data_IF_647901829924
#
_entry.id   IF_647901829924
#
_cell.length_a   1.000
_cell.length_b   1.000
_cell.length_c   1.000
_cell.angle_alpha   90.00
_cell.angle_beta   90.00
_cell.angle_gamma   90.00
#
_symmetry.space_group_name_H-M   'P 1'
#
loop_
_entity.id
_entity.type
_entity.pdbx_description
1 polymer ?
#
# COMPACT_ATOMS: atom_id res chain seq x y z
N UNK A 1 15.94 28.05 0.86
CA UNK A 1 14.27 28.36 0.79
C UNK A 1 13.95 27.03 1.39
N UNK A 2 14.68 25.48 0.62
CA UNK A 2 14.29 24.21 1.26
C UNK A 2 14.45 23.60 2.67
N UNK A 3 15.49 24.31 3.21
CA UNK A 3 15.75 24.10 4.77
C UNK A 3 14.22 24.42 5.41
N UNK A 4 13.43 26.16 5.29
CA UNK A 4 12.75 26.35 5.75
C UNK A 4 11.40 25.60 5.78
N UNK A 5 11.07 25.28 4.20
CA UNK A 5 10.28 24.18 3.90
C UNK A 5 10.12 22.74 4.60
N UNK A 6 11.36 22.53 4.56
CA UNK A 6 11.29 21.21 5.67
C UNK A 6 11.16 21.27 6.74
N UNK A 7 11.63 22.03 7.46
CA UNK A 7 11.59 22.40 8.70
C UNK A 7 9.95 22.94 9.02
N UNK A 8 8.77 23.41 8.16
CA UNK A 8 7.76 23.39 8.97
C UNK A 8 6.74 22.30 8.26
N UNK A 9 7.37 21.49 7.14
CA UNK A 9 6.96 20.23 7.11
C UNK A 9 7.42 19.28 7.81
N UNK A 10 8.75 19.61 8.66
CA UNK A 10 8.25 18.41 9.98
C UNK A 10 7.48 18.55 11.10
N UNK A 11 7.55 19.75 11.04
CA UNK A 11 6.21 20.12 12.68
C UNK A 11 4.41 19.68 12.04
N UNK A 12 4.29 20.05 10.62
CA UNK A 12 3.35 19.34 10.65
C UNK A 12 3.27 17.78 10.55
N UNK A 13 4.34 17.35 10.19
CA UNK A 13 4.42 15.60 10.14
C UNK A 13 4.06 14.98 11.49
N UNK A 14 4.64 15.80 12.37
CA UNK A 14 4.63 15.88 14.64
C UNK A 14 3.57 15.91 14.36
N UNK A 15 2.67 16.95 14.23
CA UNK A 15 1.56 16.98 14.61
C UNK A 15 0.45 16.28 13.66
N UNK A 16 0.75 15.77 12.98
CA UNK A 16 -0.51 14.52 12.60
C UNK A 16 -0.11 13.38 13.23
N UNK A 17 1.17 12.96 13.41
CA UNK A 17 1.78 11.83 13.89
C UNK A 17 0.81 11.90 15.15
N UNK A 18 1.27 13.03 15.52
CA UNK A 18 0.64 12.92 17.34
C UNK A 18 -0.50 12.60 17.63
N UNK A 19 -1.16 13.62 16.55
CA UNK A 19 -3.22 13.32 16.49
C UNK A 19 -3.17 12.17 16.51
N UNK A 20 -2.47 10.92 15.22
CA UNK A 20 -2.93 9.85 15.06
C UNK A 20 -2.81 9.11 16.41
N UNK A 21 -1.55 9.53 16.81
CA UNK A 21 -1.00 8.53 18.18
C UNK A 21 -2.16 8.96 19.48
N UNK A 22 -2.81 9.90 19.55
CA UNK A 22 -3.89 9.84 20.11
C UNK A 22 -5.45 9.11 20.20
N UNK A 23 -5.29 9.72 18.52
CA UNK A 23 -6.85 8.60 17.87
C UNK A 23 -6.53 7.44 18.32
N UNK A 24 -5.10 6.44 18.11
CA UNK A 24 -5.34 5.21 18.86
C UNK A 24 -5.68 4.78 20.11
N UNK A 25 -5.33 5.31 20.60
CA UNK A 25 -5.23 5.92 22.35
C UNK A 25 -6.85 5.60 22.71
N UNK A 26 -7.48 6.58 22.15
CA UNK A 26 -8.88 6.73 22.26
C UNK A 26 -9.61 5.59 21.93
N UNK A 27 -8.80 5.07 20.97
CA UNK A 27 -9.75 3.72 20.06
C UNK A 27 -9.24 2.20 20.87
N UNK A 28 -8.47 2.48 22.30
CA UNK A 28 -7.78 1.15 22.92
C UNK A 28 -8.81 -0.21 22.79
N UNK A 29 -9.30 0.03 23.23
CA UNK A 29 -10.74 -1.11 22.99
C UNK A 29 -11.23 -1.89 21.70
N UNK A 30 -10.63 -1.47 20.77
CA UNK A 30 -10.44 -1.93 19.44
C UNK A 30 -9.19 -2.82 19.00
N UNK A 31 -8.47 -1.87 19.76
CA UNK A 31 -7.11 -3.28 19.80
C UNK A 31 -7.05 -3.97 20.66
N UNK A 32 -8.37 -4.35 21.51
CA UNK A 32 -8.06 -5.55 22.63
C UNK A 32 -8.24 -6.94 21.69
N UNK A 33 -7.28 -7.75 21.81
CA UNK A 33 -7.20 -8.80 21.46
C UNK A 33 -8.44 -9.97 21.95
N UNK A 34 -8.74 -9.70 23.56
CA UNK A 34 -9.43 -10.54 24.06
C UNK A 34 -11.11 -10.11 23.35
N UNK A 35 -11.52 -9.55 22.99
CA UNK A 35 -12.83 -8.82 22.68
C UNK A 35 -13.55 -9.60 21.66
N UNK A 36 -14.25 -10.41 22.05
CA UNK A 36 -15.27 -11.75 21.64
C UNK A 36 -16.45 -10.87 21.12
N UNK A 37 -16.92 -10.81 19.72
CA UNK A 37 -17.93 -10.33 19.51
C UNK A 37 -18.77 -11.40 18.17
N UNK A 38 -19.27 -11.25 16.93
CA UNK A 38 -19.47 -11.99 15.66
C UNK A 38 -17.67 -12.28 15.11
N UNK A 39 -17.44 -13.26 14.28
CA UNK A 39 -16.59 -13.84 13.53
C UNK A 39 -15.71 -12.56 12.98
N UNK A 40 -16.41 -11.63 12.33
CA UNK A 40 -16.16 -11.12 11.09
C UNK A 40 -14.97 -9.63 12.54
N UNK A 41 -15.87 -9.00 13.51
CA UNK A 41 -15.53 -8.40 14.55
C UNK A 41 -14.03 -8.29 15.36
N UNK A 42 -14.37 -9.87 15.76
CA UNK A 42 -13.48 -10.71 16.47
C UNK A 42 -11.95 -10.91 15.60
N UNK A 43 -12.59 -10.96 14.25
CA UNK A 43 -10.82 -11.04 13.09
C UNK A 43 -10.70 -9.28 13.31
N UNK A 44 -11.42 -8.53 13.19
CA UNK A 44 -11.05 -7.40 12.81
C UNK A 44 -10.11 -6.83 14.02
N UNK A 45 -10.52 -7.26 15.82
CA UNK A 45 -9.37 -7.04 16.78
C UNK A 45 -8.50 -7.71 16.65
N UNK A 46 -8.17 -9.16 16.50
CA UNK A 46 -7.18 -9.91 16.57
C UNK A 46 -6.05 -9.32 14.85
N UNK A 47 -7.01 -8.59 14.01
CA UNK A 47 -5.74 -7.97 12.83
C UNK A 47 -5.47 -6.82 13.41
N UNK A 48 -5.92 -5.94 14.01
CA UNK A 48 -5.67 -4.88 14.71
C UNK A 48 -4.13 -4.86 15.48
N UNK A 49 -4.49 -5.72 16.48
CA UNK A 49 -3.64 -6.11 17.06
C UNK A 49 -2.16 -6.33 16.96
N UNK A 50 -2.77 -7.41 15.62
CA UNK A 50 -1.04 -7.88 15.08
C UNK A 50 -0.44 -6.66 13.96
N UNK A 51 -1.20 -5.97 13.32
CA UNK A 51 -0.71 -4.73 12.77
C UNK A 51 -0.20 -3.64 13.44
N UNK A 52 -0.53 -3.49 14.78
CA UNK A 52 -0.08 -2.48 15.75
C UNK A 52 0.97 -3.13 15.99
N UNK A 53 1.66 -4.35 16.55
CA UNK A 53 3.10 -4.87 16.55
C UNK A 53 3.47 -4.25 15.30
N UNK A 54 3.55 -4.12 14.15
CA UNK A 54 3.89 -3.31 12.83
C UNK A 54 4.19 -2.08 12.64
N UNK A 55 3.16 -1.29 13.65
CA UNK A 55 3.10 -0.21 13.66
C UNK A 55 4.51 -0.25 15.04
N UNK A 56 4.54 -0.36 16.05
CA UNK A 56 5.22 0.22 17.07
C UNK A 56 6.99 -0.73 16.46
N UNK A 57 7.04 -1.62 15.61
CA UNK A 57 8.41 -1.73 14.67
C UNK A 57 8.77 -0.51 13.81
N UNK A 58 7.97 -0.15 13.33
CA UNK A 58 8.15 1.41 12.45
C UNK A 58 8.65 2.52 13.70
N UNK A 59 7.73 2.50 14.37
CA UNK A 59 8.48 3.63 15.71
C UNK A 59 9.70 3.03 16.44
N UNK A 60 9.96 1.84 16.80
CA UNK A 60 11.28 1.62 16.92
C UNK A 60 12.46 2.13 16.11
N UNK A 61 12.28 1.87 14.71
CA UNK A 61 12.96 1.93 13.40
C UNK A 61 13.28 3.57 13.36
N UNK A 62 12.93 4.34 13.67
CA UNK A 62 12.67 5.68 13.30
C UNK A 62 12.83 6.57 14.54
N UNK A 63 12.92 8.04 13.58
CA UNK A 63 13.35 9.27 15.07
C UNK A 63 11.93 9.37 15.79
N UNK A 64 10.94 9.53 15.71
CA UNK A 64 9.60 9.57 15.59
C UNK A 64 9.40 8.64 16.98
N UNK A 65 8.85 8.22 18.14
CA UNK A 65 8.70 6.99 18.83
C UNK A 65 7.37 7.40 18.75
N UNK A 66 6.59 6.09 19.10
CA UNK A 66 5.09 6.10 19.40
C UNK A 66 4.94 6.86 20.84
N UNK A 67 3.73 7.75 20.35
CA UNK A 67 3.10 8.37 21.72
C UNK A 67 1.34 8.05 22.32
N UNK A 68 1.10 6.75 21.92
CA UNK A 68 -0.03 5.98 21.51
C UNK A 68 0.48 5.04 23.28
N UNK A 69 0.92 5.46 24.50
CA UNK A 69 1.22 4.80 25.38
C UNK A 69 0.30 3.46 26.15
N UNK A 70 -1.29 4.11 26.06
CA UNK A 70 -2.48 3.06 26.33
C UNK A 70 -2.47 1.91 25.47
N UNK A 71 -2.29 1.62 24.28
CA UNK A 71 -2.61 1.04 22.99
C UNK A 71 -0.92 -0.05 23.62
N UNK A 72 -0.25 0.77 23.54
CA UNK A 72 0.93 0.26 23.96
C UNK A 72 1.29 -0.40 25.02
N UNK A 73 1.41 -0.30 26.29
CA UNK A 73 0.72 -0.76 27.43
C UNK A 73 -0.04 -1.99 27.32
N UNK A 74 -1.19 -1.53 26.76
CA UNK A 74 -2.06 -2.19 26.56
C UNK A 74 -1.60 -4.11 25.69
N UNK A 75 -0.87 -3.89 24.74
CA UNK A 75 -0.19 -4.69 23.69
C UNK A 75 0.68 -5.35 24.41
N UNK A 76 1.69 -5.00 25.08
CA UNK A 76 2.39 -5.83 25.74
C UNK A 76 2.20 -6.02 27.08
N UNK A 77 1.07 -5.81 27.92
CA UNK A 77 0.07 -6.70 29.10
C UNK A 77 -0.50 -7.85 28.32
N UNK A 78 -1.53 -7.61 27.55
CA UNK A 78 -1.85 -8.60 26.74
C UNK A 78 -0.69 -10.09 26.30
N UNK A 79 0.37 -9.52 25.50
CA UNK A 79 1.14 -10.51 25.34
C UNK A 79 2.00 -11.55 26.24
N UNK A 80 1.70 -10.90 27.55
CA UNK A 80 2.19 -11.28 28.58
C UNK A 80 1.62 -11.91 29.47
N UNK A 81 0.52 -12.56 29.21
CA UNK A 81 -1.40 -12.94 29.81
C UNK A 81 -0.95 -14.44 28.90
N UNK A 82 -1.10 -15.50 29.88
CA UNK A 82 -1.11 -16.86 29.30
C UNK A 82 -2.09 -16.87 28.17
N UNK A 83 -3.34 -16.08 28.60
CA UNK A 83 -4.41 -16.45 27.45
C UNK A 83 -3.95 -16.41 26.05
N UNK A 84 -2.83 -15.12 26.12
CA UNK A 84 -2.56 -14.85 24.05
C UNK A 84 -1.93 -16.27 23.91
N UNK A 85 -0.98 -17.01 24.36
CA UNK A 85 -0.93 -18.55 24.32
C UNK A 85 -1.55 -19.09 24.09
N UNK A 86 -2.55 -19.79 24.84
CA UNK A 86 -3.83 -20.40 24.74
C UNK A 86 -4.65 -20.16 23.41
N UNK A 87 -4.92 -18.52 23.39
CA UNK A 87 -5.53 -18.06 21.85
C UNK A 87 -4.56 -18.71 20.90
N UNK A 88 -3.49 -18.12 20.42
CA UNK A 88 -2.64 -18.53 19.75
C UNK A 88 -2.40 -20.18 19.38
N UNK A 89 -1.91 -21.05 19.90
CA UNK A 89 -2.46 -22.35 20.50
C UNK A 89 -3.59 -22.91 19.87
N UNK A 90 -4.59 -22.29 19.91
CA UNK A 90 -6.00 -23.07 19.41
C UNK A 90 -6.35 -22.09 17.76
N UNK A 91 -5.31 -21.33 17.44
CA UNK A 91 -5.53 -20.73 16.29
C UNK A 91 -4.55 -20.71 15.53
N UNK A 92 -4.01 -21.94 15.27
CA UNK A 92 -2.98 -22.37 14.17
C UNK A 92 -2.51 -21.87 12.89
N UNK A 93 -3.98 -21.86 12.21
CA UNK A 93 -3.43 -21.40 11.17
C UNK A 93 -3.35 -20.22 11.36
N UNK A 94 -3.80 -19.37 12.16
CA UNK A 94 -3.66 -17.80 12.31
C UNK A 94 -1.80 -17.57 12.77
N UNK A 95 -0.79 -18.26 12.35
CA UNK A 95 0.73 -18.22 13.04
C UNK A 95 1.25 -17.20 13.08
N UNK A 96 0.82 -16.44 11.95
CA UNK A 96 1.49 -15.26 11.71
C UNK A 96 0.91 -13.52 12.43
N UNK A 97 -0.55 -14.35 12.30
CA UNK A 97 -1.25 -13.01 12.99
C UNK A 97 -0.89 -12.59 14.53
N UNK A 98 -0.30 -13.84 15.55
CA UNK A 98 -0.04 -14.33 16.68
C UNK A 98 1.62 -14.29 16.99
N UNK A 99 2.40 -14.73 15.97
CA UNK A 99 4.01 -15.15 15.90
C UNK A 99 4.42 -13.37 15.25
N UNK A 100 3.90 -12.74 14.92
CA UNK A 100 4.51 -11.56 14.45
C UNK A 100 4.67 -10.73 15.62
N UNK A 101 3.48 -10.26 16.07
CA UNK A 101 3.55 -9.98 17.61
C UNK A 101 4.61 -10.19 18.64
N UNK A 102 5.15 -11.59 18.71
CA UNK A 102 6.07 -12.52 19.34
C UNK A 102 7.52 -11.69 18.96
N UNK A 103 7.56 -12.24 17.33
CA UNK A 103 8.70 -11.51 17.05
C UNK A 103 9.04 -10.30 17.25
N UNK A 104 8.30 -9.39 17.33
CA UNK A 104 8.46 -7.89 17.09
C UNK A 104 8.77 -7.59 18.73
N UNK A 105 7.79 -8.13 19.43
CA UNK A 105 8.31 -7.86 21.00
C UNK A 105 9.68 -8.32 21.33
N UNK A 106 9.71 -9.56 21.04
CA UNK A 106 11.68 -10.60 20.95
C UNK A 106 12.51 -9.17 20.48
N UNK A 107 12.39 -8.67 19.45
CA UNK A 107 13.11 -7.64 18.78
C UNK A 107 13.10 -6.49 19.23
N UNK A 108 12.06 -6.10 20.27
CA UNK A 108 11.87 -4.24 21.10
C UNK A 108 12.60 -5.13 22.50
N UNK A 109 13.09 -6.84 22.74
CA UNK A 109 13.88 -6.65 23.66
C UNK A 109 12.58 -7.52 25.28
N UNK A 110 11.75 -8.07 24.99
CA UNK A 110 10.63 -8.32 25.23
C UNK A 110 10.34 -9.66 25.29
N UNK A 111 11.97 -10.39 25.67
CA UNK A 111 12.04 -11.94 25.75
C UNK A 111 10.77 -12.46 26.78
N UNK A 112 10.38 -13.60 26.14
CA UNK A 112 9.30 -14.89 26.79
C UNK A 112 9.93 -16.03 26.67
N UNK A 113 10.44 -16.90 27.69
CA UNK A 113 10.76 -18.04 26.98
C UNK A 113 9.59 -18.99 26.46
N UNK A 114 8.10 -18.64 26.75
CA UNK A 114 7.15 -19.40 26.42
C UNK A 114 6.91 -18.98 24.88
N UNK A 115 6.77 -17.69 24.81
CA UNK A 115 6.66 -17.15 23.43
C UNK A 115 7.62 -17.67 22.56
N UNK A 116 8.91 -17.91 23.09
CA UNK A 116 10.35 -18.31 21.92
C UNK A 116 10.08 -19.89 21.72
N UNK A 117 9.28 -20.64 22.88
CA UNK A 117 8.75 -22.25 22.38
C UNK A 117 7.97 -22.23 21.44
N UNK A 118 6.48 -21.32 21.87
CA UNK A 118 6.03 -21.41 20.55
C UNK A 118 5.50 -21.13 19.50
N UNK A 119 6.65 -20.06 19.02
CA UNK A 119 6.84 -19.46 17.75
C UNK A 119 8.17 -20.68 16.97
N UNK A 120 8.87 -21.14 17.81
CA UNK A 120 9.72 -22.31 16.68
C UNK A 120 8.74 -23.21 17.01
N UNK A 121 8.48 -23.84 17.64
CA UNK A 121 7.26 -25.37 17.52
C UNK A 121 6.50 -25.23 16.66
N UNK A 122 5.36 -24.07 16.57
CA UNK A 122 4.75 -23.68 15.29
C UNK A 122 5.35 -23.59 14.26
N UNK A 123 6.42 -22.83 13.86
CA UNK A 123 7.22 -22.62 12.96
C UNK A 123 7.79 -23.93 11.85
N UNK A 124 8.37 -24.62 12.67
CA UNK A 124 9.09 -26.00 12.48
C UNK A 124 7.47 -27.24 12.29
N UNK A 125 6.43 -26.53 12.96
CA UNK A 125 5.05 -27.96 12.90
C UNK A 125 4.74 -28.03 11.22
N UNK A 126 4.74 -29.71 11.19
CA UNK A 126 3.93 -30.13 10.24
C UNK A 126 2.62 -29.20 9.41
N UNK A 127 1.77 -28.31 10.22
CA UNK A 127 0.85 -27.47 9.95
C UNK A 127 1.60 -26.49 8.67
N UNK A 128 2.69 -25.89 9.61
CA UNK A 128 3.60 -24.59 9.13
C UNK A 128 3.82 -24.79 7.57
N UNK A 129 4.49 -26.13 7.74
CA UNK A 129 5.29 -26.62 6.46
C UNK A 129 4.31 -27.10 4.91
N UNK A 130 3.28 -27.41 5.86
CA UNK A 130 1.61 -28.22 4.42
C UNK A 130 1.13 -26.67 4.12
N UNK A 131 1.23 -25.56 4.61
CA UNK A 131 0.81 -24.11 4.30
C UNK A 131 1.30 -24.14 2.44
N UNK A 132 -0.21 -24.07 1.71
CA UNK A 132 0.02 -23.50 0.30
C UNK A 132 0.01 -22.50 -0.07
N UNK A 133 1.37 -21.31 0.18
CA UNK A 133 1.18 -19.88 0.02
C UNK A 133 1.90 -19.34 -1.14
N UNK A 134 1.03 -18.27 -1.71
CA UNK A 134 1.33 -17.19 -2.86
C UNK A 134 2.80 -16.72 -2.28
N UNK A 135 3.67 -16.44 -3.18
CA UNK A 135 5.20 -16.12 -2.37
C UNK A 135 5.23 -14.95 -2.00
N UNK A 136 4.32 -13.83 -2.24
CA UNK A 136 4.43 -12.66 -1.01
C UNK A 136 3.81 -13.26 0.31
N UNK A 137 2.85 -14.31 0.91
CA UNK A 137 2.37 -14.78 1.88
C UNK A 137 3.70 -15.17 2.56
N UNK A 138 4.52 -15.43 1.76
CA UNK A 138 6.23 -16.72 2.29
C UNK A 138 6.99 -15.79 2.85
N UNK A 139 6.82 -14.25 2.37
CA UNK A 139 7.78 -13.56 2.62
C UNK A 139 7.16 -12.86 4.04
N UNK A 140 5.86 -12.55 4.21
CA UNK A 140 5.91 -12.36 5.41
C UNK A 140 6.60 -13.41 6.64
N UNK A 141 6.19 -14.77 6.38
CA UNK A 141 6.96 -15.98 7.39
C UNK A 141 8.29 -15.44 7.90
N UNK A 142 9.22 -15.35 6.39
CA UNK A 142 10.32 -14.81 6.34
C UNK A 142 10.83 -13.68 7.40
N UNK A 143 10.31 -12.26 7.15
CA UNK A 143 9.60 -11.45 7.99
C UNK A 143 10.03 -11.54 9.27
N UNK A 144 8.98 -12.26 9.39
CA UNK A 144 8.50 -12.64 11.45
C UNK A 144 9.57 -13.32 11.97
N UNK A 145 10.34 -14.24 10.57
CA UNK A 145 11.06 -15.20 11.17
C UNK A 145 12.54 -14.71 11.58
N UNK A 146 12.66 -13.61 10.41
CA UNK A 146 14.08 -12.50 10.38
C UNK A 146 14.06 -11.72 11.69
N UNK A 147 12.89 -10.94 12.00
CA UNK A 147 13.02 -10.50 13.29
C UNK A 147 13.07 -10.67 14.29
N UNK A 148 12.37 -12.46 14.74
CA UNK A 148 12.27 -12.81 15.55
C UNK A 148 13.55 -13.29 16.50
N UNK A 149 15.09 -13.35 15.39
CA UNK A 149 15.88 -13.44 15.76
C UNK A 149 16.63 -14.62 14.93
N UNK A 150 16.73 -14.31 13.63
CA UNK A 150 17.22 -15.22 12.10
C UNK A 150 17.36 -16.80 12.42
N UNK A 151 15.97 -17.36 12.59
CA UNK A 151 16.05 -19.02 12.35
C UNK A 151 16.23 -19.31 11.33
N UNK A 152 16.87 -20.36 10.99
CA UNK A 152 16.87 -21.09 9.54
C UNK A 152 15.58 -21.00 8.93
N UNK A 153 15.98 -20.08 7.88
CA UNK A 153 13.86 -20.00 7.14
C UNK A 153 13.76 -21.17 6.43
N UNK A 154 12.19 -21.58 6.89
CA UNK A 154 11.47 -22.68 6.14
C UNK A 154 11.58 -22.93 4.53
N UNK A 155 11.86 -21.42 4.21
CA UNK A 155 11.77 -21.04 2.84
C UNK A 155 13.08 -20.68 2.41
N UNK A 156 13.48 -21.03 1.12
CA UNK A 156 14.67 -20.67 0.22
C UNK A 156 14.82 -18.96 0.16
N UNK A 157 15.18 -17.60 0.41
CA UNK A 157 14.92 -16.29 0.24
C UNK A 157 14.73 -16.11 -0.62
N UNK A 158 16.16 -16.31 -1.24
CA UNK A 158 16.17 -15.68 -2.50
C UNK A 158 15.60 -16.38 -3.58
N UNK A 159 15.48 -17.37 -3.66
CA UNK A 159 13.95 -17.89 -4.53
C UNK A 159 12.87 -17.22 -4.52
N UNK A 160 12.32 -16.96 -3.31
CA UNK A 160 11.22 -16.42 -3.02
C UNK A 160 11.25 -14.82 -4.16
N UNK A 161 12.43 -14.29 -3.29
CA UNK A 161 12.61 -12.82 -3.96
C UNK A 161 12.55 -13.10 -5.56
N UNK A 162 13.05 -13.70 -6.39
CA UNK A 162 13.20 -13.88 -7.66
C UNK A 162 11.99 -14.59 -8.33
N UNK A 163 10.84 -14.93 -7.23
CA UNK A 163 9.39 -15.17 -7.93
C UNK A 163 8.60 -14.15 -7.61
N UNK A 164 8.89 -13.28 -6.36
CA UNK A 164 8.12 -11.99 -6.16
C UNK A 164 7.37 -11.12 -6.90
N UNK A 165 6.60 -10.14 -6.94
CA UNK A 165 5.98 -9.15 -7.73
C UNK A 165 7.17 -7.62 -7.78
N UNK A 166 8.47 -7.63 -6.98
CA UNK A 166 9.46 -7.00 -6.53
C UNK A 166 10.29 -7.27 -8.15
N UNK A 167 10.68 -8.31 -8.80
CA UNK A 167 11.46 -8.48 -9.33
C UNK A 167 10.17 -9.14 -10.97
N UNK A 168 8.95 -8.91 -11.04
CA UNK A 168 8.37 -9.20 -11.60
C UNK A 168 7.46 -8.08 -11.44
N UNK A 169 8.15 -6.86 -11.81
CA UNK A 169 7.17 -6.01 -11.65
C UNK A 169 5.53 -5.86 -12.18
N UNK A 170 4.93 -5.41 -11.60
CA UNK A 170 3.21 -5.40 -11.74
C UNK A 170 2.95 -4.44 -12.84
N UNK A 171 2.10 -4.80 -13.88
CA UNK A 171 1.38 -3.88 -14.89
C UNK A 171 0.58 -2.97 -14.43
N UNK A 172 1.18 -1.70 -14.42
CA UNK A 172 -0.31 -0.71 -13.46
C UNK A 172 -1.77 -0.53 -13.74
N UNK A 173 -1.63 -1.01 -15.24
CA UNK A 173 -2.77 -0.70 -15.62
C UNK A 173 -4.02 -1.93 -15.23
N UNK A 174 -3.42 -3.13 -15.24
CA UNK A 174 -4.11 -4.82 -14.80
C UNK A 174 -4.12 -4.76 -13.21
N UNK A 175 -2.90 -4.43 -12.59
CA UNK A 175 -2.78 -4.69 -10.98
C UNK A 175 -3.87 -4.42 -10.16
N UNK A 176 -4.27 -5.04 -9.78
CA UNK A 176 -5.33 -4.81 -8.57
C UNK A 176 -5.12 -4.82 -7.34
N UNK A 177 -5.74 -4.46 -6.37
CA UNK A 177 -5.22 -3.88 -4.94
C UNK A 177 -4.16 -4.94 -4.23
N UNK A 178 -4.76 -6.30 -3.90
CA UNK A 178 -3.88 -7.35 -3.72
C UNK A 178 -2.77 -7.38 -4.12
N UNK A 179 -2.28 -7.72 -5.97
CA UNK A 179 -1.13 -7.11 -6.04
C UNK A 179 -0.58 -5.99 -5.62
N UNK A 180 -1.22 -4.60 -5.50
CA UNK A 180 -0.76 -3.31 -5.42
C UNK A 180 0.25 -3.47 -3.30
N UNK A 181 -0.65 -4.42 -2.92
CA UNK A 181 -0.51 -4.63 -1.48
C UNK A 181 0.47 -5.64 -0.93
N UNK A 182 0.52 -6.54 -2.17
CA UNK A 182 2.16 -7.77 -2.86
C UNK A 182 2.93 -6.46 -2.66
N UNK A 183 3.30 -5.87 -3.43
CA UNK A 183 4.27 -5.11 -4.19
C UNK A 183 4.78 -4.22 -2.80
N UNK A 184 3.94 -3.50 -2.15
CA UNK A 184 4.24 -2.99 -0.92
C UNK A 184 4.75 -3.79 -0.03
N UNK A 185 3.93 -4.63 0.40
CA UNK A 185 4.45 -5.52 1.39
C UNK A 185 5.76 -6.41 1.68
N UNK A 186 5.79 -6.48 -0.38
CA UNK A 186 7.91 -6.87 -0.60
C UNK A 186 8.80 -6.27 -0.19
N UNK A 187 8.44 -4.53 -0.57
CA UNK A 187 9.05 -3.92 -0.41
C UNK A 187 9.38 -3.32 1.44
N UNK A 188 8.51 -3.36 2.17
CA UNK A 188 8.49 -3.50 3.67
C UNK A 188 9.16 -4.27 4.16
N UNK A 189 9.38 -5.59 3.66
CA UNK A 189 9.79 -6.59 4.35
C UNK A 189 11.32 -6.90 3.97
N UNK A 190 11.85 -6.75 2.84
CA UNK A 190 12.80 -7.00 2.03
C UNK A 190 13.46 -5.36 2.64
N UNK A 191 12.65 -4.31 3.07
CA UNK A 191 13.78 -3.25 3.86
C UNK A 191 13.76 -3.33 5.21
N UNK A 192 13.15 -4.32 5.86
CA UNK A 192 12.48 -4.49 7.14
C UNK A 192 12.64 -3.05 7.76
N UNK A 193 11.47 -2.42 6.43
CA UNK A 193 10.89 -1.04 6.94
C UNK A 193 11.89 -0.21 7.25
N UNK A 194 13.70 0.09 6.55
CA UNK A 194 14.13 0.96 6.80
C UNK A 194 14.82 1.31 5.65
N UNK A 195 15.30 2.66 5.38
CA UNK A 195 15.29 3.35 4.00
C UNK A 195 16.68 2.43 3.38
N UNK A 196 16.71 2.00 1.75
CA UNK A 196 17.74 1.08 1.79
C UNK A 196 18.48 0.14 1.76
N UNK A 197 17.61 -0.36 3.07
CA UNK A 197 18.03 -1.56 3.84
C UNK A 197 17.66 -2.72 3.42
N UNK A 198 19.14 -3.76 2.80
CA UNK A 198 18.77 -5.11 2.65
C UNK A 198 18.54 -6.03 3.79
N UNK A 199 17.17 -6.19 4.28
CA UNK A 199 17.10 -6.84 5.55
C UNK A 199 17.34 -8.37 5.54
N UNK A 200 16.79 -9.02 4.35
CA UNK A 200 16.96 -10.26 4.20
C UNK A 200 18.17 -10.90 3.73
N UNK A 201 19.49 -9.99 3.43
CA UNK A 201 20.50 -10.23 2.59
C UNK A 201 20.52 -10.75 1.10
N UNK A 202 19.46 -9.92 0.12
CA UNK A 202 19.34 -10.73 -0.83
C UNK A 202 19.71 -10.14 -2.37
N UNK A 203 20.76 -9.12 -1.44
CA UNK A 203 21.25 -8.00 -2.97
C UNK A 203 20.44 -7.04 -3.37
N UNK A 204 19.77 -7.23 -2.59
CA UNK A 204 18.53 -5.64 -2.95
C UNK A 204 19.41 -4.54 -3.73
N UNK A 205 18.23 -4.13 -4.56
CA UNK A 205 18.47 -3.09 -5.45
C UNK A 205 17.40 -2.80 -5.70
N UNK A 206 17.54 -1.01 -5.94
CA UNK A 206 16.11 -0.20 -6.42
C UNK A 206 16.53 0.07 -7.70
N UNK A 207 16.12 -0.35 -8.42
CA UNK A 207 16.55 0.48 -10.09
C UNK A 207 15.34 1.27 -10.60
N UNK A 208 15.03 1.93 -11.38
CA UNK A 208 14.55 3.22 -11.97
C UNK A 208 12.83 1.99 -12.13
N UNK A 209 13.35 0.73 -12.79
CA UNK A 209 11.71 -0.49 -12.82
C UNK A 209 10.89 -0.42 -11.77
N UNK A 210 11.17 -0.46 -10.45
CA UNK A 210 10.73 -0.20 -9.03
C UNK A 210 10.10 0.98 -9.26
N UNK A 211 10.89 1.73 -8.96
CA UNK A 211 10.39 3.10 -8.78
C UNK A 211 9.35 3.70 -9.45
N UNK A 212 9.48 3.50 -10.76
CA UNK A 212 8.48 3.18 -12.66
C UNK A 212 7.45 2.70 -11.91
N UNK A 213 7.38 1.74 -11.57
CA UNK A 213 6.11 0.76 -11.06
C UNK A 213 5.37 1.56 -9.75
N UNK A 214 6.17 1.65 -8.84
CA UNK A 214 5.71 2.43 -7.80
C UNK A 214 4.80 3.87 -7.84
N UNK A 215 5.59 4.32 -8.72
CA UNK A 215 5.24 5.78 -9.10
C UNK A 215 3.35 5.47 -9.92
N UNK A 216 3.76 4.90 -10.57
CA UNK A 216 2.59 4.65 -11.71
C UNK A 216 1.23 3.99 -10.95
N UNK A 217 1.51 3.06 -9.83
CA UNK A 217 0.70 2.79 -9.46
C UNK A 217 0.27 3.73 -8.14
N UNK A 218 0.92 4.67 -7.66
CA UNK A 218 1.19 5.62 -6.66
C UNK A 218 -0.51 6.48 -7.34
N UNK A 219 -0.01 6.94 -8.25
CA UNK A 219 -0.62 7.69 -9.29
C UNK A 219 -2.35 7.05 -9.75
N UNK A 220 -2.22 5.81 -10.27
CA UNK A 220 -3.42 5.40 -10.04
C UNK A 220 -4.28 5.21 -9.01
N UNK A 221 -3.76 4.64 -7.52
CA UNK A 221 -4.51 4.57 -6.35
C UNK A 221 -5.18 6.02 -5.90
N UNK A 222 -4.17 7.19 -6.22
CA UNK A 222 -4.68 8.55 -5.60
C UNK A 222 -5.83 8.45 -6.59
N UNK A 223 -5.94 8.38 -7.96
CA UNK A 223 -6.79 8.65 -9.16
C UNK A 223 -8.09 7.72 -8.66
N UNK A 224 -8.17 6.46 -8.17
CA UNK A 224 -9.14 5.72 -7.22
C UNK A 224 -9.65 5.97 -5.77
N UNK A 225 -9.27 7.13 -5.43
CA UNK A 225 -9.01 7.97 -3.88
C UNK A 225 -9.31 7.05 -3.15
N UNK A 226 -8.32 5.99 -3.32
CA UNK A 226 -7.61 5.17 -2.59
C UNK A 226 -6.38 5.50 -1.54
N UNK A 227 -7.01 6.00 -0.12
CA UNK A 227 -5.31 6.68 0.58
C UNK A 227 -4.58 5.69 1.43
N UNK A 228 -5.26 4.08 1.49
CA UNK A 228 -4.61 2.84 2.01
C UNK A 228 -3.65 2.68 1.69
N UNK A 229 -3.62 2.26 0.04
CA UNK A 229 -2.72 1.86 -0.63
C UNK A 229 -1.60 2.67 -1.01
N UNK A 230 -2.42 4.21 -1.24
CA UNK A 230 -1.57 5.13 -1.73
C UNK A 230 -0.42 5.39 -0.57
N UNK A 231 -0.84 5.44 0.36
CA UNK A 231 0.16 5.92 1.58
C UNK A 231 1.28 4.54 1.88
N UNK A 232 0.97 3.22 1.53
CA UNK A 232 1.89 2.33 1.41
C UNK A 232 2.60 2.23 0.46
N UNK A 233 2.08 2.80 -1.15
CA UNK A 233 3.42 3.13 -1.85
C UNK A 233 4.04 4.43 -2.03
N UNK A 234 3.78 5.75 -0.99
CA UNK A 234 4.44 6.74 -1.02
C UNK A 234 5.30 6.01 0.16
N UNK A 235 5.20 4.84 1.17
CA UNK A 235 6.18 4.83 2.32
C UNK A 235 7.18 3.56 1.28
N UNK A 236 6.74 2.96 0.69
CA UNK A 236 7.66 2.18 -0.42
C UNK A 236 8.53 3.11 -1.04
N UNK A 237 7.92 3.74 -1.58
CA UNK A 237 9.04 5.15 -2.59
C UNK A 237 10.03 5.68 -1.85
N UNK A 238 9.44 5.91 -0.40
CA UNK A 238 10.70 6.45 0.62
C UNK A 238 11.60 5.45 1.06
N UNK A 239 11.49 4.35 1.22
CA UNK A 239 12.14 3.03 1.74
C UNK A 239 12.83 2.36 0.73
N UNK A 240 12.41 3.23 -0.51
CA UNK A 240 13.38 2.53 -1.91
C UNK A 240 14.51 3.81 -1.92
N UNK A 241 14.06 4.94 -1.41
CA UNK A 241 15.19 6.60 -1.37
C UNK A 241 14.43 6.88 -2.97
N UNK A 242 13.29 6.52 -3.31
CA UNK A 242 13.05 7.40 -4.69
C UNK A 242 11.69 7.91 -4.44
N UNK A 243 11.41 8.80 -3.50
CA UNK A 243 10.77 9.33 -3.02
C UNK A 243 11.04 10.94 -3.25
N UNK A 244 10.31 11.79 -3.61
CA UNK A 244 10.21 12.73 -4.45
C UNK A 244 9.41 14.26 -3.92
N UNK A 245 9.74 15.10 -3.83
CA UNK A 245 9.33 16.24 -3.66
C UNK A 245 7.61 16.30 -3.57
N UNK A 246 7.26 16.01 -5.26
CA UNK A 246 5.65 15.71 -6.01
C UNK A 246 4.96 14.60 -5.56
N UNK A 247 5.86 13.67 -5.12
CA UNK A 247 4.80 12.65 -4.32
C UNK A 247 4.51 12.91 -3.37
N UNK A 248 4.99 13.32 -1.89
CA UNK A 248 4.58 14.24 -1.09
C UNK A 248 3.34 15.30 -1.05
N UNK A 249 3.63 16.19 -2.38
CA UNK A 249 2.69 17.13 -2.63
C UNK A 249 0.85 16.51 -2.75
N UNK A 250 1.07 15.35 -4.11
CA UNK A 250 0.25 14.94 -4.85
C UNK A 250 -0.37 14.07 -3.43
N UNK A 251 0.06 13.44 -2.31
CA UNK A 251 -0.61 12.78 -1.46
C UNK A 251 -0.96 13.59 -0.37
N UNK A 252 -0.32 14.54 0.40
CA UNK A 252 -0.83 15.44 1.23
C UNK A 252 -2.13 16.32 0.91
N UNK A 253 -1.97 16.83 -0.27
CA UNK A 253 -2.96 17.02 -1.61
C UNK A 253 -4.43 16.69 -1.17
N UNK A 254 -4.23 15.04 -1.65
CA UNK A 254 -5.21 14.65 -1.05
C UNK A 254 -6.17 14.32 0.14
N UNK A 255 -5.29 14.45 0.93
CA UNK A 255 -5.21 13.59 2.30
C UNK A 255 -6.23 15.22 2.87
N UNK A 256 -5.51 16.23 2.62
CA UNK A 256 -6.27 17.83 2.92
C UNK A 256 -7.57 18.02 2.04
N UNK A 257 -8.14 17.43 1.05
CA UNK A 257 -8.99 17.21 0.60
C UNK A 257 -10.34 16.14 1.49
N UNK A 258 -9.79 15.16 2.07
CA UNK A 258 -10.67 14.40 2.62
C UNK A 258 -10.38 13.95 4.18
N UNK A 259 -9.60 14.69 5.10
CA UNK A 259 -9.31 14.74 6.41
C UNK A 259 -10.45 14.57 7.36
N UNK A 260 -11.16 14.08 8.24
CA UNK A 260 -11.87 14.16 8.83
C UNK A 260 -11.84 14.60 10.32
N UNK A 261 -12.15 15.37 10.94
CA UNK A 261 -11.78 16.42 12.23
C UNK A 261 -10.84 16.38 12.20
N UNK A 262 -10.06 16.79 11.30
CA UNK A 262 -8.35 17.10 11.26
C UNK A 262 -7.18 16.05 11.89
N UNK A 263 -7.85 14.58 11.94
CA UNK A 263 -7.43 13.59 11.86
C UNK A 263 -7.82 12.53 11.36
N UNK A 264 -8.61 11.80 11.27
CA UNK A 264 -8.87 10.94 10.38
C UNK A 264 -8.46 10.78 9.12
N UNK A 265 -7.62 9.83 8.54
CA UNK A 265 -7.61 9.83 7.05
C UNK A 265 -8.61 8.27 6.69
N UNK A 266 -9.02 9.05 6.06
CA UNK A 266 -10.12 7.67 5.68
C UNK A 266 -9.81 6.88 4.63
N UNK A 267 -10.21 5.44 5.30
CA UNK A 267 -10.03 4.53 4.09
C UNK A 267 -10.96 4.03 3.28
N UNK A 268 -10.88 3.05 2.28
CA UNK A 268 -11.30 3.06 1.20
C UNK A 268 -12.82 2.72 1.12
N UNK A 269 -13.52 3.12 0.41
CA UNK A 269 -14.86 2.99 0.53
C UNK A 269 -15.11 1.43 0.08
N UNK A 270 -16.28 0.95 0.89
CA UNK A 270 -16.88 -0.25 0.29
C UNK A 270 -16.17 -1.53 1.97
N UNK A 271 -14.88 -1.11 2.31
CA UNK A 271 -14.01 -2.20 2.79
C UNK A 271 -14.88 -3.40 4.13
N UNK A 272 -16.09 -2.39 4.14
CA UNK A 272 -17.17 -2.90 5.38
C UNK A 272 -18.24 -3.64 4.72
N UNK A 273 -18.41 -4.75 4.77
CA UNK A 273 -19.87 -5.11 4.30
C UNK A 273 -21.21 -4.22 4.68
N UNK A 274 -22.04 -4.19 4.50
CA UNK A 274 -23.38 -3.76 4.46
C UNK A 274 -24.17 -4.25 6.08
N UNK A 275 -23.91 -5.39 6.35
CA UNK A 275 -23.73 -6.02 7.44
C UNK A 275 -23.26 -6.22 8.78
N UNK A 276 -22.05 -5.30 8.21
CA UNK A 276 -21.02 -5.09 9.86
C UNK A 276 -21.66 -3.47 10.27
N UNK A 277 -22.28 -2.55 9.00
CA UNK A 277 -22.84 -1.24 9.25
C UNK A 277 -24.26 -1.44 10.01
N UNK A 278 -25.03 -2.57 9.85
CA UNK A 278 -26.45 -2.79 10.75
C UNK A 278 -25.90 -2.75 12.11
N UNK A 279 -25.11 -3.89 12.11
CA UNK A 279 -24.69 -4.68 13.75
C UNK A 279 -23.94 -4.05 14.67
N UNK A 280 -23.35 -2.76 14.43
CA UNK A 280 -22.85 -2.12 14.89
C UNK A 280 -23.13 -0.68 15.23
N UNK A 281 -22.61 -0.32 16.55
CA UNK A 281 -22.51 1.24 16.44
C UNK A 281 -21.51 2.29 15.60
N UNK A 282 -21.95 3.38 15.35
CA UNK A 282 -21.03 4.41 14.49
C UNK A 282 -19.64 4.57 15.06
N UNK A 283 -19.27 4.87 16.48
CA UNK A 283 -18.16 4.51 16.79
C UNK A 283 -17.18 3.49 16.19
N UNK A 284 -17.53 2.21 16.15
CA UNK A 284 -17.15 0.97 15.92
C UNK A 284 -17.19 1.31 14.61
N UNK A 285 -17.74 1.29 13.48
CA UNK A 285 -17.49 1.18 12.29
C UNK A 285 -17.13 2.61 11.50
N UNK A 286 -16.83 3.76 12.40
CA UNK A 286 -15.42 4.54 11.59
C UNK A 286 -14.05 4.04 12.38
N UNK A 287 -14.04 3.34 13.21
CA UNK A 287 -12.79 3.10 13.65
C UNK A 287 -12.62 1.70 12.35
N UNK A 288 -13.45 1.08 12.50
CA UNK A 288 -13.22 -0.30 11.54
C UNK A 288 -13.41 -0.23 9.94
N UNK A 289 -13.57 0.86 9.33
CA UNK A 289 -13.24 1.23 8.14
C UNK A 289 -11.68 2.35 8.21
N UNK A 290 -11.11 2.90 9.02
CA UNK A 290 -10.41 3.53 8.91
C UNK A 290 -8.90 3.77 9.99
N UNK A 291 -8.81 2.11 10.41
CA UNK A 291 -7.72 2.17 11.67
C UNK A 291 -6.62 1.65 10.75
N UNK A 292 -7.09 1.09 9.65
CA UNK A 292 -5.52 0.75 9.15
C UNK A 292 -4.73 1.42 8.06
N UNK A 293 -5.60 2.49 7.60
CA UNK A 293 -5.00 3.68 7.06
C UNK A 293 -4.61 4.69 8.21
N UNK A 294 -5.00 4.71 9.15
CA UNK A 294 -4.50 5.36 10.22
C UNK A 294 -3.02 5.19 10.72
N UNK A 295 -3.20 3.29 11.16
CA UNK A 295 -1.67 3.01 11.51
C UNK A 295 -0.63 3.21 10.07
N UNK A 296 -0.71 2.67 8.76
CA UNK A 296 -0.28 2.78 7.51
C UNK A 296 -0.16 4.07 7.58
N UNK A 297 -0.97 5.27 7.30
CA UNK A 297 -0.23 7.02 7.79
C UNK A 297 0.78 7.26 8.75
N UNK A 298 0.60 6.76 10.29
CA UNK A 298 1.51 6.76 11.24
C UNK A 298 3.22 6.47 10.87
N UNK A 299 2.61 5.64 10.18
CA UNK A 299 4.30 4.76 9.63
C UNK A 299 4.89 5.35 8.54
N UNK A 300 3.95 5.50 7.73
CA UNK A 300 4.51 6.54 6.39
C UNK A 300 5.13 7.98 6.95
N UNK A 301 4.24 8.45 7.60
CA UNK A 301 4.92 9.57 8.12
C UNK A 301 6.34 9.47 8.86
N UNK A 302 6.45 8.02 9.41
CA UNK A 302 7.85 8.43 10.87
C UNK A 302 8.73 8.05 9.02
N UNK A 303 8.57 6.99 8.29
CA UNK A 303 9.50 7.07 7.49
C UNK A 303 10.05 8.49 6.81
N UNK A 304 8.66 9.16 6.27
CA UNK A 304 9.46 9.86 5.66
C UNK A 304 9.99 11.50 6.55
N UNK A 305 9.71 11.60 7.35
CA UNK A 305 10.26 12.30 8.50
C UNK A 305 11.74 12.09 8.57
N UNK A 306 12.31 11.28 8.81
CA UNK A 306 13.77 11.08 8.99
C UNK A 306 14.62 10.80 7.22
N UNK A 307 13.56 11.45 6.32
CA UNK A 307 14.18 11.39 4.83
C UNK A 307 13.67 12.39 4.22
N UNK A 308 13.49 13.45 4.85
CA UNK A 308 13.19 15.48 4.72
C UNK A 308 13.85 16.05 4.23
N UNK A 309 15.16 15.65 4.30
CA UNK A 309 16.19 16.64 3.81
C UNK A 309 16.68 16.13 2.50
N UNK A 310 16.48 14.63 2.33
CA UNK A 310 17.07 14.20 1.03
C UNK A 310 15.84 14.19 -0.01
N UNK A 311 14.38 14.92 0.74
CA UNK A 311 13.37 14.89 -0.59
C UNK A 311 13.41 15.88 -0.92
N UNK A 312 13.68 17.21 -0.27
CA UNK A 312 13.46 18.01 -0.02
C UNK A 312 14.83 19.08 -0.81
N UNK A 313 15.12 18.30 -2.35
CA UNK A 313 16.46 18.88 -2.79
C UNK A 313 15.70 19.64 -3.56
N UNK A 314 16.59 20.48 -4.71
CA UNK A 314 16.23 21.50 -5.24
C UNK A 314 15.91 20.96 -6.86
N UNK A 315 14.78 20.73 -6.81
CA UNK A 315 14.25 20.30 -8.11
C UNK A 315 13.37 20.89 -8.71
N UNK A 316 13.42 21.04 -10.15
CA UNK A 316 12.13 21.99 -10.99
C UNK A 316 10.58 21.71 -10.44
N UNK A 317 9.78 22.26 -9.83
CA UNK A 317 8.13 22.43 -9.57
C UNK A 317 7.41 21.62 -10.89
N UNK A 318 6.58 20.69 -10.32
CA UNK A 318 6.32 19.59 -11.11
C UNK A 318 4.44 20.17 -11.03
N UNK A 319 4.00 20.15 -11.99
CA UNK A 319 2.40 20.75 -12.46
C UNK A 319 1.57 19.10 -12.08
N UNK A 320 1.63 18.85 -10.99
CA UNK A 320 0.25 18.25 -9.88
C UNK A 320 -0.68 18.16 -11.16
N UNK A 321 -1.23 19.00 -11.70
CA UNK A 321 -2.45 18.83 -12.41
C UNK A 321 -2.45 17.19 -13.95
N UNK A 322 -1.13 17.38 -14.67
CA UNK A 322 -0.15 16.21 -15.41
C UNK A 322 -0.34 15.05 -14.47
N UNK A 323 0.23 14.98 -13.42
CA UNK A 323 0.19 13.97 -12.43
C UNK A 323 -1.19 13.18 -12.45
N UNK A 324 -2.02 14.17 -12.06
CA UNK A 324 -3.81 13.39 -11.67
C UNK A 324 -4.28 13.10 -13.07
N UNK A 325 -3.69 13.39 -14.18
CA UNK A 325 -4.68 13.64 -16.03
C UNK A 325 -3.22 12.10 -16.27
N UNK A 326 -2.19 11.56 -15.68
CA UNK A 326 -2.01 10.36 -16.02
C UNK A 326 -2.19 9.30 -14.94
N UNK A 327 -2.72 10.07 -13.78
CA UNK A 327 -3.75 8.63 -12.81
C UNK A 327 -4.73 8.27 -13.16
N UNK A 328 -5.73 9.11 -13.52
CA UNK A 328 -6.50 9.29 -14.35
C UNK A 328 -6.59 8.17 -15.55
N UNK A 329 -5.74 8.45 -16.40
CA UNK A 329 -5.66 7.52 -17.79
C UNK A 329 -5.30 6.26 -16.67
N UNK A 330 -4.78 6.12 -15.85
CA UNK A 330 -4.83 4.86 -15.35
C UNK A 330 -6.06 3.63 -15.06
N UNK A 331 -6.20 5.01 -14.07
CA UNK A 331 -7.91 4.15 -13.87
C UNK A 331 -8.55 4.06 -14.74
N UNK A 332 -8.82 4.89 -16.04
CA UNK A 332 -9.72 4.61 -16.74
C UNK A 332 -9.42 3.49 -17.88
N UNK A 333 -8.19 3.01 -17.92
CA UNK A 333 -7.65 2.14 -18.29
C UNK A 333 -8.24 0.62 -17.56
N UNK A 334 -8.45 0.26 -16.09
CA UNK A 334 -8.52 -0.39 -15.37
C UNK A 334 -10.18 -0.88 -15.41
N UNK A 335 -10.65 0.29 -15.52
CA UNK A 335 -11.84 0.24 -15.71
C UNK A 335 -12.51 -0.15 -16.84
N UNK A 336 -11.75 0.03 -17.59
CA UNK A 336 -11.71 -0.35 -19.48
C UNK A 336 -13.13 0.34 -19.90
N UNK A 337 -12.86 1.67 -19.49
CA UNK A 337 -13.21 2.86 -20.07
C UNK A 337 -12.61 4.16 -20.94
N UNK A 338 -12.87 3.40 -22.18
CA UNK A 338 -12.26 3.71 -23.70
C UNK A 338 -12.25 4.78 -23.93
N UNK A 339 -13.92 5.47 -24.27
CA UNK A 339 -14.21 7.07 -24.57
C UNK A 339 -13.45 7.86 -23.74
N UNK A 340 -13.43 7.98 -22.16
CA UNK A 340 -12.97 8.81 -21.77
C UNK A 340 -11.94 8.91 -21.90
N UNK A 341 -11.09 7.59 -21.43
CA UNK A 341 -9.94 7.40 -21.81
C UNK A 341 -8.32 8.18 -22.63
N UNK A 342 -9.47 8.12 -23.94
CA UNK A 342 -9.01 8.27 -25.19
C UNK A 342 -8.95 10.36 -24.78
N UNK A 343 -10.08 10.47 -24.61
CA UNK A 343 -10.31 11.73 -24.02
C UNK A 343 -8.78 12.31 -22.76
N UNK A 344 -8.61 11.83 -22.20
CA UNK A 344 -7.63 12.15 -21.09
C UNK A 344 -6.56 11.99 -22.18
N UNK A 345 -6.02 11.11 -22.76
CA UNK A 345 -4.92 11.03 -23.81
C UNK A 345 -4.62 12.32 -24.52
N UNK A 346 -6.03 12.76 -24.89
CA UNK A 346 -6.21 13.54 -26.05
C UNK A 346 -5.49 14.77 -25.14
N UNK A 347 -5.76 15.02 -24.45
CA UNK A 347 -5.69 16.07 -23.47
C UNK A 347 -4.01 16.19 -22.95
N UNK A 348 -3.05 15.16 -23.18
CA UNK A 348 -2.10 14.94 -22.41
C UNK A 348 -0.57 15.20 -24.02
N UNK A 349 -1.32 15.39 -25.19
CA UNK A 349 -0.89 15.72 -26.58
C UNK A 349 0.43 16.21 -26.47
N UNK A 350 0.15 17.14 -25.79
CA UNK A 350 1.18 18.87 -25.56
C UNK A 350 2.19 18.46 -24.61
N UNK A 351 1.88 17.58 -23.98
CA UNK A 351 2.25 17.74 -22.50
C UNK A 351 3.65 16.18 -22.14
N UNK A 352 3.74 15.37 -23.54
CA UNK A 352 5.03 14.49 -23.40
C UNK A 352 6.04 14.78 -23.03
N UNK A 353 7.05 16.09 -23.32
CA UNK A 353 7.85 16.53 -22.84
C UNK A 353 8.30 16.40 -21.41
N UNK A 354 7.04 17.58 -20.88
CA UNK A 354 6.97 17.59 -19.18
C UNK A 354 6.69 16.27 -18.98
N UNK A 355 5.97 15.59 -19.37
CA UNK A 355 5.66 13.98 -19.02
C UNK A 355 7.15 13.15 -18.49
N UNK A 356 8.44 12.98 -19.32
CA UNK A 356 9.89 12.85 -19.70
C UNK A 356 10.49 13.17 -18.85
N UNK A 357 10.16 14.73 -18.34
CA UNK A 357 10.94 15.40 -17.60
C UNK A 357 10.74 14.81 -15.77
N UNK A 358 9.26 14.11 -15.63
CA UNK A 358 9.63 14.40 -14.62
C UNK A 358 9.54 12.48 -14.32
N UNK A 359 9.79 12.13 -15.12
CA UNK A 359 10.27 10.59 -14.96
C UNK A 359 8.84 9.81 -15.33
N UNK A 360 7.75 9.99 -15.90
CA UNK A 360 6.22 9.33 -16.28
C UNK A 360 6.50 8.74 -17.65
N UNK A 361 7.36 8.68 -18.21
CA UNK A 361 7.03 8.24 -19.96
C UNK A 361 6.27 6.68 -19.84
N UNK A 362 6.94 6.23 -18.64
CA UNK A 362 6.77 4.91 -19.25
C UNK A 362 5.26 4.59 -18.72
N UNK A 363 4.10 5.08 -18.14
CA UNK A 363 2.78 5.51 -18.10
C UNK A 363 2.00 5.72 -19.13
N UNK A 364 2.00 6.81 -19.30
CA UNK A 364 2.01 7.09 -20.81
C UNK A 364 2.31 5.90 -21.89
N UNK A 365 3.10 5.40 -22.06
CA UNK A 365 3.74 4.84 -23.20
C UNK A 365 2.62 3.15 -22.76
N UNK A 366 3.03 3.19 -21.86
CA UNK A 366 2.16 1.18 -20.80
C UNK A 366 0.02 1.87 -21.24
N UNK A 367 -0.56 2.67 -21.31
CA UNK A 367 -1.63 3.55 -21.82
C UNK A 367 -1.88 3.63 -22.90
N UNK A 368 -0.91 3.82 -23.88
CA UNK A 368 -0.76 3.92 -25.47
C UNK A 368 -0.71 2.12 -25.82
N UNK A 369 -0.24 1.55 -25.10
CA UNK A 369 0.08 0.57 -25.40
C UNK A 369 -0.97 -0.53 -25.07
N UNK A 370 -1.73 -0.30 -24.05
CA UNK A 370 -3.13 -1.27 -24.01
C UNK A 370 -4.46 -0.36 -24.67
N UNK A 371 -4.05 0.95 -25.03
CA UNK A 371 -5.34 1.25 -25.96
C UNK A 371 -4.88 0.74 -27.37
N UNK A 372 -3.87 0.46 -27.75
CA UNK A 372 -3.53 -0.02 -29.10
C UNK A 372 -3.75 -1.55 -29.27
N UNK A 373 -3.87 -2.51 -28.25
CA UNK A 373 -3.86 -3.73 -27.64
C UNK A 373 -5.75 -4.06 -28.03
N UNK A 374 -6.23 -2.99 -27.93
CA UNK A 374 -8.31 -2.82 -27.71
C UNK A 374 -8.28 -2.52 -29.39
N UNK A 375 -7.59 -2.28 -30.34
CA UNK A 375 -8.35 -2.27 -32.14
C UNK A 375 -8.31 -3.25 -32.45
N UNK A 376 -8.89 -3.41 -33.52
CA UNK A 376 -9.23 -4.62 -34.49
C UNK A 376 -8.39 -5.02 -35.74
N UNK A 377 -8.69 -5.36 -36.31
CA UNK A 377 -7.94 -5.61 -37.68
C UNK A 377 -8.11 -4.96 -38.66
N UNK A 378 -9.55 -3.83 -38.61
CA UNK A 378 -9.75 -2.87 -39.08
C UNK A 378 -8.89 -1.43 -38.68
N UNK A 379 -8.32 -1.75 -38.03
CA UNK A 379 -7.38 -0.56 -36.76
C UNK A 379 -8.55 0.58 -36.00
N UNK A 380 -10.24 -0.03 -35.95
CA UNK A 380 -10.80 0.80 -34.82
C UNK A 380 -10.53 0.67 -33.49
N UNK A 381 -10.58 1.14 -32.88
CA UNK A 381 -10.55 0.96 -30.86
C UNK A 381 -12.25 0.74 -30.70
N UNK A 382 -12.26 -0.42 -30.15
CA UNK A 382 -13.44 -0.65 -29.54
C UNK A 382 -13.57 -1.90 -28.52
N UNK A 383 -15.01 -2.17 -28.40
CA UNK A 383 -14.66 -3.60 -27.46
C UNK A 383 -14.98 -5.07 -27.89
N UNK A 384 -14.15 -5.61 -28.64
CA UNK A 384 -14.50 -7.10 -29.38
C UNK A 384 -14.31 -7.99 -28.89
N UNK A 385 -13.37 -7.92 -27.96
CA UNK A 385 -12.63 -9.31 -27.12
C UNK A 385 -13.12 -9.48 -26.15
N UNK A 386 -14.12 -8.70 -25.65
CA UNK A 386 -14.52 -8.21 -23.89
C UNK A 386 -16.21 -8.78 -23.26
N UNK A 387 -15.43 -10.36 -23.14
CA UNK A 387 -16.47 -11.21 -22.28
C UNK A 387 -17.39 -10.21 -21.23
N UNK A 388 -17.02 -9.28 -20.56
CA UNK A 388 -17.27 -8.62 -19.85
C UNK A 388 -18.48 -7.49 -20.07
N UNK A 389 -17.88 -7.00 -21.57
CA UNK A 389 -18.69 -6.01 -22.39
C UNK A 389 -19.77 -6.48 -23.73
N UNK A 390 -19.45 -7.84 -23.72
CA UNK A 390 -20.85 -8.24 -25.07
C UNK A 390 -21.79 -8.43 -23.84
N UNK A 391 -21.73 -8.58 -22.61
CA UNK A 391 -23.62 -8.95 -21.64
C UNK A 391 -23.99 -7.39 -21.97
N UNK A 392 -23.66 -6.25 -21.49
CA UNK A 392 -24.13 -5.14 -22.03
C UNK A 392 -24.54 -4.54 -23.18
N UNK A 393 -25.54 -5.56 -23.89
CA UNK A 393 -26.36 -4.87 -25.00
C UNK A 393 -26.18 -4.39 -26.41
N UNK A 394 -26.75 -5.18 -27.13
CA UNK A 394 -26.03 -5.01 -28.56
C UNK A 394 -26.87 -3.62 -28.96
N UNK A 395 -27.37 -2.75 -28.45
CA UNK A 395 -27.47 -1.04 -28.73
C UNK A 395 -26.89 -0.21 -28.31
N UNK A 396 -25.69 -0.71 -27.27
CA UNK A 396 -24.31 0.36 -26.95
C UNK A 396 -22.98 0.33 -27.74
N UNK A 397 -23.33 -0.92 -28.40
CA UNK A 397 -22.18 -0.72 -29.23
C UNK A 397 -21.86 0.52 -30.68
N UNK A 398 -22.60 0.46 -31.26
CA UNK A 398 -22.84 1.79 -32.50
C UNK A 398 -22.74 3.05 -31.80
N UNK A 399 -23.23 3.19 -30.96
CA UNK A 399 -22.98 4.79 -30.48
C UNK A 399 -21.54 5.36 -29.78
N UNK A 400 -21.36 3.80 -28.90
CA UNK A 400 -20.42 4.00 -28.13
C UNK A 400 -18.86 4.19 -28.99
N UNK A 401 -18.90 3.07 -30.27
CA UNK A 401 -17.75 2.60 -31.19
C UNK A 401 -17.39 4.13 -31.81
N UNK A 402 -19.08 4.41 -32.66
CA UNK A 402 -19.06 6.16 -32.87
C UNK A 402 -18.32 7.15 -32.61
N UNK A 403 -18.52 7.05 -31.32
CA UNK A 403 -17.66 8.54 -30.04
C UNK A 403 -16.14 8.11 -29.61
N UNK A 404 -16.10 6.66 -29.94
CA UNK A 404 -14.43 6.57 -29.96
C UNK A 404 -13.45 6.48 -31.24
N UNK A 405 -14.08 6.19 -32.19
CA UNK A 405 -13.81 6.26 -33.48
C UNK A 405 -13.38 7.64 -33.70
N UNK A 406 -14.78 9.05 -33.41
CA UNK A 406 -14.33 10.28 -33.68
C UNK A 406 -12.99 10.93 -32.57
N UNK A 407 -12.82 10.44 -31.75
CA UNK A 407 -12.28 11.30 -30.73
C UNK A 407 -10.43 10.11 -30.54
N UNK A 408 -10.72 9.30 -31.17
CA UNK A 408 -9.38 8.58 -32.00
C UNK A 408 -8.89 9.36 -33.07
N UNK A 409 -9.60 9.21 -34.31
CA UNK A 409 -9.32 10.18 -35.34
C UNK A 409 -8.50 11.93 -35.06
N UNK A 410 -8.95 12.11 -33.98
CA UNK A 410 -8.76 13.58 -33.25
C UNK A 410 -7.23 13.04 -32.79
N UNK A 411 -6.59 12.24 -32.31
CA UNK A 411 -5.61 12.04 -31.53
C UNK A 411 -4.53 12.12 -32.25
N UNK A 412 -3.31 12.64 -32.06
CA UNK A 412 -2.26 12.91 -32.92
C UNK A 412 -0.95 11.77 -31.95
N UNK A 413 -1.20 10.39 -32.60
CA UNK A 413 -0.40 9.17 -32.31
C UNK A 413 1.28 9.56 -32.18
N UNK A 414 1.39 10.43 -32.85
CA UNK A 414 3.08 10.49 -33.12
C UNK A 414 3.77 11.13 -32.20
N UNK A 415 2.62 12.64 -31.81
CA UNK A 415 3.12 13.14 -30.40
C UNK A 415 2.61 12.43 -29.21
N UNK A 416 2.48 11.89 -29.19
CA UNK A 416 1.88 10.72 -27.99
C UNK A 416 2.98 9.90 -27.56
N UNK A 417 3.70 9.21 -29.05
CA UNK A 417 4.63 7.99 -28.95
C UNK A 417 6.38 8.17 -29.03
N UNK A 418 6.93 7.87 -28.80
CA UNK A 418 8.44 7.91 -28.43
C UNK A 418 8.61 7.68 -30.03
N UNK A 419 9.84 8.58 -30.52
CA UNK A 419 10.60 8.87 -31.95
C UNK A 419 11.24 6.88 -32.07
#
# INVERSE_FOLDING_TARGET
MNKLKSESFRKDIENKIKNIDIWIDENKEYFDLYRISDSETTFLHRKSFCEYSLYLLVCNNHTIKSKSKIVEKQFFDQLKDEKFLQLAKANRELFLAFGLPIAVAKHLGVNNTEHENYFTDELYSQHARSLELVPFRMMDYIFATQIHGDLAHIFPVKSLYAMSNFTRLPDPIHTDESQAYALTHNVFYLTGMRKCHDFLDVGLRFDHGIAGSLEALLIKYIAKQDLDVSLELLASLALTGHCKEWHLDLVFCEIAKVIQNDTIIPGPVGRMGDDVKQRHGEKFQTWAKNYHTMLVAAMCLRIIYDQLDDIFVDADPVDLKLIYSLGHSLRLADEYNLPLLLTVLKSLETDREAIETVGLGHVIDNTIQFVNSQRNERGSIGYFHDEKMKNKSNCFETSVHNTIKKIDDCIDWKKLAIA
#
